data_IF_756049022604
#
_entry.id   IF_756049022604
#
_cell.length_a   1.000
_cell.length_b   1.000
_cell.length_c   1.000
_cell.angle_alpha   90.00
_cell.angle_beta   90.00
_cell.angle_gamma   90.00
#
_symmetry.space_group_name_H-M   'P 1'
#
loop_
_entity.id
_entity.type
_entity.pdbx_description
1 polymer ?
#
# COMPACT_ATOMS: atom_id res chain seq x y z
N UNK A 1 29.00 -3.46 -2.77
CA UNK A 1 28.87 -2.96 -1.44
C UNK A 1 28.14 -2.20 -1.01
N UNK A 2 28.23 -1.02 -1.13
CA UNK A 2 27.41 0.33 -1.34
C UNK A 2 26.36 0.68 -2.27
N UNK A 3 26.45 -0.49 -3.20
CA UNK A 3 25.31 -0.19 -4.86
C UNK A 3 24.76 -1.43 -3.53
N UNK A 4 24.51 -2.21 -3.12
CA UNK A 4 23.35 -3.29 -2.40
C UNK A 4 22.46 -2.14 -1.55
N UNK A 5 23.27 -1.55 -0.41
CA UNK A 5 22.83 -0.50 0.58
C UNK A 5 21.65 0.72 -0.35
N UNK A 6 22.58 0.98 -0.98
CA UNK A 6 21.81 2.16 -1.96
C UNK A 6 20.66 2.35 -2.77
N UNK A 7 20.62 0.67 -3.72
CA UNK A 7 19.27 -0.28 -3.54
C UNK A 7 18.58 -0.47 -2.78
N UNK A 8 18.83 -1.23 -1.51
CA UNK A 8 17.73 -1.14 0.08
C UNK A 8 17.31 0.24 -0.06
N UNK A 9 17.88 1.25 0.19
CA UNK A 9 17.27 3.22 -0.08
C UNK A 9 16.67 2.97 -1.27
N UNK A 10 16.76 2.76 -2.27
CA UNK A 10 15.97 3.10 -3.58
C UNK A 10 14.50 2.40 -3.17
N UNK A 11 14.39 1.07 -3.06
CA UNK A 11 13.35 0.34 -2.72
C UNK A 11 12.93 0.64 -1.70
N UNK A 12 12.82 1.37 -0.73
CA UNK A 12 12.17 1.50 0.37
C UNK A 12 11.65 2.66 0.00
N UNK A 13 12.54 3.73 -0.66
CA UNK A 13 11.35 4.98 -1.43
C UNK A 13 10.66 4.59 -2.62
N UNK A 14 10.90 3.72 -3.21
CA UNK A 14 9.89 3.18 -3.89
C UNK A 14 8.26 2.89 -3.46
N UNK A 15 8.90 2.22 -2.26
CA UNK A 15 7.67 1.99 -1.40
C UNK A 15 6.33 2.79 -0.57
N UNK A 16 6.94 4.39 -0.79
CA UNK A 16 6.31 5.77 -0.92
C UNK A 16 5.80 6.14 -1.89
N UNK A 17 5.97 5.32 -3.35
CA UNK A 17 5.24 5.97 -4.40
C UNK A 17 4.38 4.79 -4.30
N UNK A 18 4.23 3.77 -4.11
CA UNK A 18 3.22 3.00 -3.88
C UNK A 18 2.35 3.30 -3.10
N UNK A 19 2.60 3.61 -1.86
CA UNK A 19 1.64 4.37 -1.16
C UNK A 19 0.88 5.26 -1.48
N UNK A 20 1.20 6.01 -2.40
CA UNK A 20 0.87 7.13 -2.67
C UNK A 20 -0.29 7.09 -3.53
N UNK A 21 -0.13 5.73 -4.29
CA UNK A 21 -0.89 5.30 -5.61
C UNK A 21 -1.73 4.67 -4.91
N UNK A 22 -1.90 3.64 -3.87
CA UNK A 22 -2.97 3.43 -3.27
C UNK A 22 -3.57 4.04 -2.46
N UNK A 23 -3.28 5.36 -1.85
CA UNK A 23 -3.96 6.79 -1.39
C UNK A 23 -4.84 7.24 -2.62
N UNK A 24 -3.97 7.92 -3.85
CA UNK A 24 -4.53 8.47 -4.60
C UNK A 24 -6.02 7.78 -5.51
N UNK A 25 -5.92 6.04 -5.39
CA UNK A 25 -6.79 5.08 -5.42
C UNK A 25 -8.00 4.88 -4.63
N UNK A 26 -7.75 5.36 -3.32
CA UNK A 26 -8.68 5.36 -2.44
C UNK A 26 -9.73 6.25 -2.30
N UNK A 27 -9.33 7.60 -2.44
CA UNK A 27 -9.62 9.10 -2.47
C UNK A 27 -10.72 9.15 -3.94
N UNK A 28 -10.37 8.11 -5.07
CA UNK A 28 -11.00 8.07 -5.90
C UNK A 28 -12.45 6.98 -5.68
N UNK A 29 -12.26 6.37 -5.43
CA UNK A 29 -13.10 5.07 -4.66
C UNK A 29 -14.48 6.28 -3.32
N UNK A 30 -13.71 6.85 -3.12
CA UNK A 30 -15.10 7.79 -2.03
C UNK A 30 -15.93 8.29 -3.20
N UNK A 31 -15.13 8.91 -3.76
CA UNK A 31 -15.51 9.91 -4.70
C UNK A 31 -17.13 8.74 -5.25
N UNK A 32 -16.14 7.70 -5.81
CA UNK A 32 -17.45 6.53 -6.49
C UNK A 32 -18.54 6.06 -5.81
N UNK A 33 -18.37 5.93 -3.93
CA UNK A 33 -19.16 5.60 -2.91
C UNK A 33 -20.58 7.05 -3.11
N UNK A 34 -19.67 8.09 -3.11
CA UNK A 34 -20.98 9.20 -3.18
C UNK A 34 -21.54 9.03 -4.51
N UNK A 35 -21.40 8.60 -5.67
CA UNK A 35 -21.90 8.88 -7.02
C UNK A 35 -23.11 7.83 -6.41
N UNK A 36 -22.44 6.61 -6.18
CA UNK A 36 -23.78 5.50 -5.86
C UNK A 36 -24.57 5.79 -4.82
N UNK A 37 -24.47 6.94 -4.04
CA UNK A 37 -25.00 6.64 -2.86
C UNK A 37 -26.36 7.87 -3.64
N UNK A 38 -26.29 8.71 -4.69
CA UNK A 38 -27.41 9.99 -5.19
C UNK A 38 -27.83 9.00 -6.31
N UNK A 39 -26.99 8.02 -6.92
CA UNK A 39 -28.26 7.21 -7.78
C UNK A 39 -29.28 6.18 -7.35
N UNK A 40 -28.74 5.74 -5.93
CA UNK A 40 -29.55 5.51 -5.01
C UNK A 40 -31.02 5.53 -4.68
N UNK A 41 -30.65 7.35 -4.40
CA UNK A 41 -31.78 7.96 -3.56
C UNK A 41 -32.54 8.53 -5.07
N UNK A 42 -32.04 9.11 -6.32
CA UNK A 42 -32.70 9.10 -7.28
C UNK A 42 -33.52 7.97 -7.86
N UNK A 43 -33.18 6.79 -7.72
CA UNK A 43 -34.02 5.66 -8.25
C UNK A 43 -35.01 5.62 -7.44
N UNK A 44 -35.06 5.42 -5.90
CA UNK A 44 -36.15 5.25 -5.29
C UNK A 44 -37.11 6.36 -5.58
N UNK A 45 -36.93 7.66 -5.67
CA UNK A 45 -37.83 9.11 -6.02
C UNK A 45 -38.39 8.53 -7.30
N UNK A 46 -37.66 7.95 -8.08
CA UNK A 46 -38.10 7.64 -9.66
C UNK A 46 -38.91 6.29 -9.42
N UNK A 47 -38.75 5.52 -8.07
CA UNK A 47 -39.84 4.03 -8.50
C UNK A 47 -40.82 4.49 -7.82
N UNK A 48 -41.11 5.77 -7.07
CA UNK A 48 -41.86 5.90 -5.90
C UNK A 48 -42.84 6.65 -6.95
N UNK A 49 -42.82 7.55 -8.25
CA UNK A 49 -43.75 8.21 -9.03
C UNK A 49 -44.17 6.90 -9.89
N UNK A 50 -44.06 5.94 -10.04
CA UNK A 50 -44.55 4.95 -11.02
C UNK A 50 -45.78 4.61 -10.34
N UNK A 51 -47.03 5.33 -11.01
CA UNK A 51 -48.16 4.61 -10.39
C UNK A 51 -48.87 3.72 -10.83
N UNK A 52 -50.37 2.46 -10.61
CA UNK A 52 -50.59 1.36 -10.23
C UNK A 52 -49.86 0.18 -10.04
N UNK A 53 -49.06 0.42 -9.18
CA UNK A 53 -48.24 -0.99 -8.61
C UNK A 53 -47.29 -1.89 -9.52
N UNK A 54 -47.15 -1.29 -10.62
CA UNK A 54 -46.51 -2.35 -11.62
C UNK A 54 -44.84 -2.03 -11.99
N UNK A 55 -44.73 -1.19 -11.16
CA UNK A 55 -43.32 -0.88 -10.12
C UNK A 55 -42.99 -1.17 -8.87
N UNK A 56 -43.74 -2.08 -8.04
CA UNK A 56 -43.58 -2.66 -7.06
C UNK A 56 -41.86 -3.50 -6.80
N UNK A 57 -41.53 -4.30 -7.79
CA UNK A 57 -40.51 -4.90 -8.12
C UNK A 57 -39.32 -4.20 -8.09
N UNK A 58 -39.40 -3.22 -8.73
CA UNK A 58 -38.07 -2.36 -8.89
C UNK A 58 -38.16 -1.45 -7.98
N UNK A 59 -38.99 -0.94 -6.82
CA UNK A 59 -39.20 -0.36 -5.81
C UNK A 59 -38.10 -1.09 -4.54
N UNK A 60 -38.85 -2.37 -4.97
CA UNK A 60 -37.85 -3.48 -3.36
C UNK A 60 -36.61 -3.36 -4.13
N UNK A 61 -36.15 -3.52 -5.46
CA UNK A 61 -34.95 -4.00 -6.15
C UNK A 61 -33.78 -2.36 -5.50
N UNK A 62 -34.66 -1.16 -5.99
CA UNK A 62 -33.67 0.04 -5.98
C UNK A 62 -33.67 0.31 -4.25
N UNK A 63 -34.79 -0.02 -3.49
CA UNK A 63 -34.35 0.10 -1.80
C UNK A 63 -33.14 -0.80 -1.09
N UNK A 64 -33.59 -1.85 -1.95
CA UNK A 64 -32.15 -2.86 -1.79
C UNK A 64 -30.84 -2.42 -2.18
N UNK A 65 -30.54 -1.49 -2.98
CA UNK A 65 -29.72 -0.70 -3.83
C UNK A 65 -29.19 0.68 -2.68
N UNK A 66 -30.02 1.06 -2.40
CA UNK A 66 -30.48 2.27 -1.19
C UNK A 66 -29.42 2.16 0.07
N UNK A 67 -29.75 0.71 0.52
CA UNK A 67 -28.68 0.29 1.20
C UNK A 67 -26.97 0.33 1.21
N UNK A 68 -26.75 -0.57 -0.35
CA UNK A 68 -25.65 -0.56 -0.72
C UNK A 68 -24.61 0.43 -0.38
N UNK A 69 -24.97 2.28 0.06
CA UNK A 69 -24.00 2.65 0.08
C UNK A 69 -23.42 3.18 1.57
N UNK A 70 -24.31 2.49 2.34
CA UNK A 70 -24.25 1.80 4.02
C UNK A 70 -22.86 0.88 4.41
N UNK A 71 -22.97 0.44 3.26
CA UNK A 71 -22.22 -1.03 3.66
C UNK A 71 -20.82 -0.64 2.71
N UNK A 72 -21.01 -0.01 1.62
CA UNK A 72 -19.53 1.22 0.81
C UNK A 72 -19.17 1.75 2.18
N UNK A 73 -19.44 3.08 2.76
CA UNK A 73 -19.28 3.61 3.66
C UNK A 73 -17.72 3.40 5.23
N UNK A 74 -17.69 2.22 5.35
CA UNK A 74 -17.39 1.73 6.12
C UNK A 74 -15.89 1.12 5.30
N UNK A 75 -16.67 0.41 4.46
CA UNK A 75 -15.11 0.01 3.51
C UNK A 75 -14.05 0.91 3.17
N UNK A 76 -14.43 2.22 2.51
CA UNK A 76 -13.65 3.29 2.10
C UNK A 76 -13.21 4.07 3.02
N UNK A 77 -13.93 3.79 4.14
CA UNK A 77 -13.20 4.61 5.71
C UNK A 77 -12.28 4.06 6.07
N UNK A 78 -12.24 2.29 5.74
CA UNK A 78 -11.02 1.35 6.48
C UNK A 78 -9.89 1.71 5.26
N UNK A 79 -10.06 2.11 4.13
CA UNK A 79 -9.31 1.91 2.95
C UNK A 79 -8.22 3.52 3.23
N UNK A 80 -9.49 4.70 3.62
CA UNK A 80 -8.81 5.80 3.90
C UNK A 80 -7.74 5.81 5.24
N UNK A 81 -8.09 4.90 6.49
CA UNK A 81 -7.29 4.86 7.24
C UNK A 81 -6.20 4.32 7.49
N UNK A 82 -6.21 3.32 7.02
CA UNK A 82 -4.42 2.46 6.28
C UNK A 82 -4.33 2.92 5.58
N UNK A 83 -4.81 3.08 4.43
CA UNK A 83 -3.84 4.35 3.99
C UNK A 83 -2.72 5.10 4.49
N UNK A 84 -3.41 6.00 5.36
CA UNK A 84 -3.01 7.34 6.08
C UNK A 84 -1.91 6.66 6.96
N UNK A 85 -2.14 5.30 7.48
CA UNK A 85 -0.90 5.00 8.34
C UNK A 85 -0.13 4.42 7.59
N UNK A 86 -0.15 3.69 6.44
CA UNK A 86 0.99 3.36 5.24
C UNK A 86 1.68 4.50 4.92
N UNK A 87 1.37 6.05 4.84
CA UNK A 87 1.78 6.88 4.56
C UNK A 87 2.85 7.41 5.34
N UNK A 88 2.37 7.16 6.33
CA UNK A 88 3.20 7.34 8.16
C UNK A 88 4.22 6.19 7.73
N UNK A 89 3.88 5.44 7.84
CA UNK A 89 4.94 4.10 8.17
C UNK A 89 6.30 4.61 7.04
N UNK A 90 5.53 4.73 6.04
CA UNK A 90 6.43 4.66 4.92
C UNK A 90 7.28 6.40 5.10
N UNK A 91 6.71 7.25 5.25
CA UNK A 91 7.74 8.19 5.20
C UNK A 91 8.51 7.73 6.83
N UNK A 92 8.55 7.22 7.88
CA UNK A 92 8.97 6.74 8.64
C UNK A 92 10.32 5.81 8.31
N UNK A 93 9.71 5.01 7.18
CA UNK A 93 10.83 3.86 7.11
C UNK A 93 11.95 4.87 6.17
N UNK A 94 11.38 6.08 5.38
CA UNK A 94 12.48 6.77 4.30
C UNK A 94 13.55 7.31 5.27
N UNK A 95 13.02 8.06 6.50
CA UNK A 95 13.65 8.97 7.54
C UNK A 95 14.88 8.05 7.78
N UNK A 96 14.27 6.59 8.51
CA UNK A 96 15.14 5.77 9.48
C UNK A 96 16.63 5.47 8.29
N UNK A 97 16.09 4.92 6.94
CA UNK A 97 16.81 4.64 5.96
C UNK A 97 18.17 5.74 5.52
N UNK A 98 17.34 6.99 6.03
CA UNK A 98 18.40 7.57 5.24
C UNK A 98 19.41 7.79 6.17
N UNK A 99 18.65 7.88 7.78
CA UNK A 99 19.71 8.35 8.67
C UNK A 99 20.75 6.74 8.75
N UNK A 100 20.67 6.18 8.54
CA UNK A 100 21.34 4.70 8.87
C UNK A 100 21.94 5.00 7.86
N UNK A 101 21.95 4.93 6.36
CA UNK A 101 22.41 5.29 5.29
C UNK A 101 23.48 6.35 5.43
N UNK A 102 23.68 7.31 6.37
CA UNK A 102 24.48 8.05 6.76
C UNK A 102 25.97 7.99 7.68
N UNK A 103 24.75 6.96 8.41
CA UNK A 103 25.67 6.81 10.03
C UNK A 103 26.82 5.39 9.52
N UNK A 104 26.16 4.58 8.63
CA UNK A 104 26.69 3.09 8.50
C UNK A 104 28.00 3.85 7.34
N UNK A 105 27.66 5.02 6.62
CA UNK A 105 29.03 4.95 5.50
C UNK A 105 29.83 6.09 6.23
N UNK A 106 29.50 6.72 7.42
CA UNK A 106 30.59 6.73 7.99
C UNK A 106 31.36 6.15 8.76
N UNK A 107 30.76 5.33 9.61
CA UNK A 107 31.16 4.48 10.16
C UNK A 107 32.43 3.65 9.28
N UNK A 108 32.03 2.98 8.43
CA UNK A 108 32.80 2.71 7.09
C UNK A 108 33.95 3.19 6.77
N UNK A 109 33.60 4.82 6.36
CA UNK A 109 34.86 5.68 5.92
C UNK A 109 35.71 5.79 7.43
N UNK A 110 35.22 5.90 8.04
CA UNK A 110 36.36 5.65 9.45
C UNK A 110 37.13 4.95 9.99
N UNK A 111 36.69 3.24 9.20
CA UNK A 111 38.13 2.41 9.85
C UNK A 111 38.94 3.01 9.14
N UNK A 112 40.21 2.33 9.61
CA UNK A 112 41.73 2.54 9.11
C UNK A 112 41.56 1.94 8.01
N UNK A 113 41.75 2.44 7.01
CA UNK A 113 42.23 1.83 5.84
C UNK A 113 43.60 1.27 5.82
N UNK A 114 43.40 0.03 5.70
CA UNK A 114 44.75 -0.50 6.51
C UNK A 114 46.07 -0.02 5.40
N UNK A 115 47.19 0.32 5.97
CA UNK A 115 47.56 1.50 5.68
C UNK A 115 48.96 0.55 4.46
N UNK A 116 49.51 1.64 3.86
CA UNK A 116 50.06 1.27 2.18
C UNK A 116 51.21 -0.02 2.12
N UNK A 117 50.49 -1.49 2.24
CA UNK A 117 51.70 -2.54 1.58
C UNK A 117 51.13 -3.18 0.63
N UNK A 118 51.83 -3.39 -0.56
CA UNK A 118 51.62 -3.74 -2.02
C UNK A 118 51.17 -5.49 -1.91
N UNK A 119 49.99 -5.23 -1.69
CA UNK A 119 49.00 -6.34 -2.20
C UNK A 119 47.14 -6.00 -1.94
N UNK A 120 46.74 -5.41 -3.40
CA UNK A 120 45.29 -4.72 -3.33
C UNK A 120 44.41 -5.98 -3.55
N UNK A 121 44.69 -7.31 -3.19
CA UNK A 121 44.28 -8.23 -3.35
C UNK A 121 43.50 -9.06 -2.23
N UNK A 122 43.78 -8.63 -0.70
CA UNK A 122 43.33 -9.07 0.24
C UNK A 122 42.52 -8.22 1.32
N UNK A 123 42.15 -7.26 0.39
CA UNK A 123 41.06 -6.26 1.31
C UNK A 123 39.99 -6.79 1.12
N UNK A 124 39.46 -7.82 2.48
CA UNK A 124 37.49 -7.81 1.84
C UNK A 124 36.65 -7.74 3.79
N UNK A 125 36.81 -6.18 3.37
CA UNK A 125 35.82 -6.11 4.62
C UNK A 125 34.76 -7.36 3.95
N UNK A 126 33.93 -8.10 5.07
CA UNK A 126 33.55 -9.58 4.25
C UNK A 126 32.70 -9.24 2.95
N UNK A 127 33.01 -9.13 1.61
CA UNK A 127 32.13 -9.25 0.73
C UNK A 127 31.05 -9.17 0.38
N UNK A 128 31.00 -10.37 1.45
CA UNK A 128 29.22 -10.70 1.77
C UNK A 128 28.26 -10.16 2.65
N UNK A 129 28.71 -9.06 3.34
CA UNK A 129 27.84 -7.95 4.12
C UNK A 129 27.37 -6.62 3.12
N UNK A 130 25.48 -7.22 3.33
CA UNK A 130 25.04 -5.84 2.60
C UNK A 130 24.71 -5.09 2.97
N UNK A 131 24.64 -4.87 4.59
CA UNK A 131 24.36 -3.84 5.80
C UNK A 131 22.92 -3.77 5.47
N UNK A 132 22.09 -4.78 5.29
CA UNK A 132 20.54 -4.67 5.24
C UNK A 132 19.85 -5.06 6.25
N UNK A 133 20.15 -6.21 6.80
CA UNK A 133 19.96 -6.52 7.77
C UNK A 133 20.58 -6.39 9.40
N UNK A 134 20.14 -6.07 11.02
CA UNK A 134 21.24 -5.97 12.02
C UNK A 134 21.99 -6.92 11.61
N UNK A 135 21.91 -8.05 11.75
CA UNK A 135 22.72 -9.23 11.50
C UNK A 135 24.26 -8.84 11.00
N UNK A 136 23.79 -7.81 10.07
CA UNK A 136 25.42 -7.91 9.04
C UNK A 136 26.33 -6.81 9.97
N UNK A 137 25.22 -5.54 11.00
CA UNK A 137 26.27 -4.68 11.78
C UNK A 137 26.91 -5.29 12.77
N UNK A 138 26.15 -6.62 13.45
CA UNK A 138 26.65 -7.44 14.73
C UNK A 138 28.05 -8.06 13.91
N UNK A 139 27.73 -8.53 12.73
CA UNK A 139 29.34 -9.30 12.31
C UNK A 139 30.19 -8.22 11.49
N UNK A 140 29.85 -6.84 11.24
CA UNK A 140 30.85 -5.72 11.46
C UNK A 140 31.45 -5.18 12.72
N UNK A 141 30.50 -5.37 13.08
CA UNK A 141 31.11 -5.46 14.74
C UNK A 141 32.45 -6.31 15.31
N UNK A 142 32.34 -7.26 15.20
CA UNK A 142 32.81 -8.52 15.47
C UNK A 142 34.31 -8.30 14.43
N UNK A 143 34.62 -7.33 13.67
CA UNK A 143 35.35 -7.85 12.20
C UNK A 143 36.61 -7.10 13.08
N UNK A 144 37.52 -7.69 12.63
CA UNK A 144 39.18 -7.63 13.50
C UNK A 144 39.31 -6.05 13.27
N UNK A 145 39.27 -5.50 11.56
CA UNK A 145 39.15 -4.01 11.43
C UNK A 145 38.88 -3.10 11.91
N UNK A 146 37.44 -3.63 12.75
CA UNK A 146 36.34 -2.53 13.06
C UNK A 146 37.10 -2.55 14.66
N UNK A 147 37.91 -3.48 15.19
CA UNK A 147 38.46 -3.26 16.33
C UNK A 147 40.13 -2.39 16.47
N UNK A 148 40.22 -1.56 15.50
CA UNK A 148 41.63 -1.48 15.14
C UNK A 148 41.56 0.07 15.46
N UNK A 149 42.69 0.76 15.82
CA UNK A 149 42.79 2.34 16.16
C UNK A 149 42.58 2.29 17.53
N UNK A 150 42.58 4.03 17.76
CA UNK A 150 42.63 4.48 19.26
C UNK A 150 41.33 4.19 19.86
N UNK A 151 41.43 3.86 21.42
CA UNK A 151 40.61 3.43 22.15
C UNK A 151 38.87 4.48 22.35
N UNK A 152 38.63 5.80 22.06
CA UNK A 152 37.92 7.00 21.57
C UNK A 152 37.17 6.83 20.16
N UNK A 153 38.36 6.38 19.13
CA UNK A 153 37.36 6.17 18.19
C UNK A 153 36.68 4.68 18.15
N UNK A 154 37.24 3.91 18.59
CA UNK A 154 36.60 2.66 18.63
C UNK A 154 35.40 2.40 19.39
N UNK A 155 35.57 3.33 20.62
CA UNK A 155 34.00 3.58 21.36
C UNK A 155 33.02 4.43 20.56
N UNK A 156 33.51 5.18 19.95
CA UNK A 156 32.85 6.03 19.16
C UNK A 156 31.94 5.34 17.78
N UNK A 157 32.85 4.73 17.33
CA UNK A 157 32.56 4.05 15.84
C UNK A 157 31.37 2.74 16.70
N UNK A 158 31.76 2.11 17.51
CA UNK A 158 30.45 1.25 18.54
C UNK A 158 29.21 1.56 18.66
N UNK A 159 29.35 3.20 19.44
CA UNK A 159 28.13 3.60 19.63
C UNK A 159 27.68 4.17 18.52
N UNK A 160 27.89 4.38 17.27
CA UNK A 160 27.36 4.72 15.92
C UNK A 160 26.79 3.33 15.23
N UNK A 161 27.77 2.46 15.50
CA UNK A 161 27.41 0.92 15.23
C UNK A 161 26.16 0.72 15.81
N UNK A 162 26.07 0.92 17.17
CA UNK A 162 24.38 0.20 17.99
C UNK A 162 23.62 0.92 17.81
N UNK A 163 23.73 2.35 16.82
CA UNK A 163 22.39 3.08 17.05
C UNK A 163 22.25 2.62 15.51
N UNK A 164 23.21 2.27 14.75
CA UNK A 164 22.89 1.58 12.89
C UNK A 164 22.05 -0.20 13.30
N UNK A 165 22.17 -0.69 14.25
CA UNK A 165 21.35 -2.05 14.97
C UNK A 165 20.47 -1.51 14.94
N UNK A 166 19.90 -0.20 16.11
CA UNK A 166 18.71 -0.01 16.12
C UNK A 166 18.06 0.81 15.25
N UNK A 167 18.46 1.28 14.13
CA UNK A 167 17.67 1.83 13.24
C UNK A 167 17.06 0.74 12.39
N UNK A 168 18.18 -0.52 12.03
CA UNK A 168 17.43 -1.64 11.40
C UNK A 168 17.00 -2.54 11.60
N UNK A 169 16.49 -2.49 13.10
CA UNK A 169 15.50 -2.90 13.88
C UNK A 169 14.42 -2.72 13.93
N UNK A 170 14.63 -1.20 14.30
CA UNK A 170 13.18 -0.02 13.65
C UNK A 170 12.21 -0.19 12.56
N UNK A 171 13.29 -0.28 11.85
CA UNK A 171 12.87 -0.13 10.04
C UNK A 171 12.46 -1.43 9.67
N UNK A 172 12.98 -2.22 10.25
CA UNK A 172 12.44 -3.76 10.12
C UNK A 172 10.88 -3.86 10.56
N UNK A 173 10.49 -3.44 12.21
CA UNK A 173 9.27 -3.35 12.76
C UNK A 173 8.03 -2.64 11.75
N UNK A 174 8.99 -1.14 11.40
CA UNK A 174 7.93 -0.34 10.37
C UNK A 174 7.42 -1.11 9.11
N UNK A 175 8.85 -1.82 8.68
CA UNK A 175 8.18 -2.76 7.32
C UNK A 175 7.14 -3.89 7.55
N UNK A 176 7.16 -4.60 8.51
CA UNK A 176 6.19 -5.45 9.10
C UNK A 176 4.85 -5.29 9.10
N UNK A 177 4.92 -3.83 9.96
CA UNK A 177 3.91 -3.23 10.24
C UNK A 177 2.86 -2.87 8.85
N UNK A 178 4.05 -2.45 8.01
CA UNK A 178 3.77 -2.11 6.51
C UNK A 178 3.07 -3.09 5.85
N UNK A 179 3.24 -4.27 5.83
CA UNK A 179 2.70 -5.30 5.31
C UNK A 179 1.15 -5.37 5.81
N UNK A 180 1.68 -5.61 6.90
CA UNK A 180 0.21 -6.01 7.67
C UNK A 180 -0.66 -4.86 7.08
N UNK A 181 -0.26 -3.62 6.97
CA UNK A 181 -1.77 -2.54 6.69
C UNK A 181 -1.66 -3.13 4.78
N UNK A 182 -1.17 -3.59 4.41
CA UNK A 182 -1.12 -3.82 2.69
C UNK A 182 -2.30 -5.09 2.90
N UNK A 183 -2.51 -5.67 3.77
CA UNK A 183 -2.90 -6.97 4.36
C UNK A 183 -4.34 -6.57 4.29
N UNK A 184 -4.69 -5.45 5.29
CA UNK A 184 -5.83 -5.27 6.04
C UNK A 184 -6.53 -4.35 4.23
N UNK A 185 -5.75 -3.22 3.61
CA UNK A 185 -6.23 -2.59 2.60
C UNK A 185 -6.72 -3.65 1.52
N UNK A 186 -6.46 -5.02 1.51
CA UNK A 186 -6.55 -5.90 0.49
C UNK A 186 -7.81 -7.18 0.83
N UNK A 187 -8.28 -7.14 2.31
CA UNK A 187 -9.18 -7.25 2.82
C UNK A 187 -10.87 -6.81 2.81
N UNK A 188 -10.48 -5.02 2.95
CA UNK A 188 -11.24 -4.35 2.60
C UNK A 188 -11.50 -3.69 1.49
N UNK A 189 -10.76 -3.92 0.43
CA UNK A 189 -11.06 -3.69 -0.94
C UNK A 189 -11.83 -5.01 -1.60
N UNK A 190 -11.76 -6.25 -1.06
CA UNK A 190 -12.65 -7.62 -1.24
C UNK A 190 -13.98 -7.29 -0.37
N UNK A 191 -13.93 -6.33 0.50
CA UNK A 191 -15.39 -6.30 0.94
C UNK A 191 -16.20 -4.69 -0.32
N UNK A 192 -15.71 -4.55 -0.59
CA UNK A 192 -15.90 -3.55 -1.48
C UNK A 192 -16.40 -4.03 -3.29
N UNK A 193 -15.31 -5.58 -3.55
CA UNK A 193 -15.67 -6.05 -4.62
C UNK A 193 -17.33 -6.47 -4.58
N UNK A 194 -17.90 -7.16 -3.84
CA UNK A 194 -18.79 -7.55 -3.21
C UNK A 194 -19.65 -7.16 -3.02
N UNK A 195 -19.63 -5.82 -2.93
CA UNK A 195 -20.75 -4.77 -2.67
C UNK A 195 -20.85 -4.70 -4.33
N UNK A 196 -19.62 -4.50 -4.74
CA UNK A 196 -20.06 -4.21 -6.29
C UNK A 196 -20.66 -5.11 -7.56
N UNK A 197 -20.41 -6.16 -7.08
CA UNK A 197 -20.97 -7.52 -7.72
C UNK A 197 -22.63 -7.40 -7.62
N UNK A 198 -22.97 -7.19 -6.53
CA UNK A 198 -24.26 -7.01 -5.76
C UNK A 198 -24.83 -5.87 -6.73
N UNK A 199 -24.09 -4.46 -6.38
CA UNK A 199 -24.99 -3.24 -7.43
C UNK A 199 -25.27 -4.04 -8.66
N UNK A 200 -24.32 -4.60 -9.23
CA UNK A 200 -23.94 -4.86 -10.81
C UNK A 200 -25.55 -6.02 -10.71
N UNK A 201 -25.48 -6.74 -10.45
CA UNK A 201 -26.59 -8.01 -10.49
C UNK A 201 -28.29 -7.28 -10.28
N UNK A 202 -28.19 -5.99 -9.24
CA UNK A 202 -29.42 -5.10 -9.10
C UNK A 202 -29.68 -3.97 -10.34
N UNK A 203 -28.74 -3.80 -10.91
CA UNK A 203 -28.85 -2.96 -11.97
C UNK A 203 -29.29 -3.78 -13.34
N UNK A 204 -28.70 -5.03 -13.46
CA UNK A 204 -29.41 -6.37 -14.32
C UNK A 204 -30.84 -6.18 -14.31
N UNK A 205 -31.53 -6.57 -12.51
CA UNK A 205 -32.62 -7.03 -12.47
C UNK A 205 -33.34 -5.67 -12.66
N UNK A 206 -32.91 -4.85 -12.52
CA UNK A 206 -33.83 -2.87 -12.27
C UNK A 206 -33.61 -2.99 -14.22
N UNK A 207 -33.27 -3.75 -14.94
CA UNK A 207 -33.01 -3.08 -16.30
C UNK A 207 -33.63 -4.19 -16.71
N UNK A 208 -34.18 -5.17 -16.72
CA UNK A 208 -34.72 -6.74 -17.01
C UNK A 208 -36.38 -6.43 -16.80
N UNK A 209 -36.86 -5.87 -15.23
CA UNK A 209 -37.99 -5.00 -14.98
C UNK A 209 -38.33 -3.91 -15.40
N UNK A 210 -37.55 -3.22 -16.14
CA UNK A 210 -37.61 -1.61 -16.90
C UNK A 210 -38.49 -2.63 -18.05
N UNK A 211 -37.90 -3.22 -18.72
CA UNK A 211 -37.98 -3.55 -19.74
C UNK A 211 -39.53 -3.99 -20.38
N UNK A 212 -40.21 -4.76 -19.56
CA UNK A 212 -41.54 -5.04 -18.88
C UNK A 212 -42.78 -3.70 -19.03
N UNK A 213 -41.99 -2.46 -18.40
CA UNK A 213 -42.88 -1.27 -18.57
C UNK A 213 -42.97 -0.10 -19.59
N UNK A 214 -42.40 -0.67 -20.81
CA UNK A 214 -42.12 0.00 -22.13
C UNK A 214 -41.31 1.60 -22.31
N UNK A 215 -42.18 2.44 -22.24
CA UNK A 215 -42.34 4.23 -22.18
C UNK A 215 -41.53 4.22 -20.69
N UNK A 216 -42.67 3.98 -19.63
CA UNK A 216 -42.65 4.38 -18.07
C UNK A 216 -41.16 3.54 -17.99
N UNK A 217 -41.20 2.64 -18.38
CA UNK A 217 -39.25 2.12 -18.30
C UNK A 217 -38.22 2.79 -18.21
N UNK A 218 -38.59 3.80 -19.43
CA UNK A 218 -37.22 4.41 -19.59
C UNK A 218 -36.38 4.65 -18.84
N UNK A 219 -36.61 5.73 -18.18
CA UNK A 219 -36.04 6.26 -16.59
C UNK A 219 -35.15 5.38 -15.81
N UNK A 220 -35.60 4.06 -15.90
CA UNK A 220 -34.89 2.86 -14.70
C UNK A 220 -33.66 2.35 -15.53
N UNK A 221 -34.48 2.30 -17.13
CA UNK A 221 -33.21 1.33 -17.96
C UNK A 221 -32.18 2.19 -17.88
N UNK A 222 -31.91 3.95 -17.93
CA UNK A 222 -31.06 4.88 -17.59
C UNK A 222 -30.41 4.86 -16.57
N UNK A 223 -31.44 4.77 -15.51
CA UNK A 223 -30.89 4.35 -14.32
C UNK A 223 -29.55 2.88 -14.12
N UNK A 224 -30.17 1.79 -14.40
CA UNK A 224 -29.74 0.96 -14.69
C UNK A 224 -28.33 0.46 -15.59
N UNK A 225 -28.32 1.58 -16.54
CA UNK A 225 -26.97 2.00 -17.31
C UNK A 225 -26.30 2.98 -16.21
N UNK A 226 -26.46 3.84 -15.67
CA UNK A 226 -25.63 4.78 -14.87
C UNK A 226 -24.77 3.59 -13.33
N UNK A 227 -26.07 3.10 -13.07
CA UNK A 227 -25.39 2.10 -11.95
C UNK A 227 -24.46 1.37 -12.74
N UNK A 228 -24.59 0.32 -13.89
CA UNK A 228 -23.18 -0.15 -14.51
C UNK A 228 -22.24 0.43 -14.93
N UNK A 229 -21.70 1.61 -15.02
CA UNK A 229 -20.77 2.79 -15.54
C UNK A 229 -20.42 2.86 -14.28
N UNK A 230 -20.92 3.28 -12.89
CA UNK A 230 -20.54 3.60 -11.46
C UNK A 230 -19.74 2.15 -11.54
N UNK A 231 -20.08 0.79 -11.48
CA UNK A 231 -19.39 -0.45 -11.00
C UNK A 231 -18.35 -0.52 -12.01
N UNK A 232 -18.42 -0.30 -13.25
CA UNK A 232 -17.51 -0.60 -14.20
C UNK A 232 -15.87 0.04 -13.86
N UNK A 233 -16.65 1.54 -13.38
CA UNK A 233 -15.04 2.55 -12.90
C UNK A 233 -14.77 2.01 -11.80
N UNK A 234 -15.55 1.50 -10.28
CA UNK A 234 -14.91 1.38 -8.97
C UNK A 234 -14.61 -0.45 -9.64
N UNK A 235 -14.82 -1.39 -10.27
CA UNK A 235 -14.09 -2.16 -10.89
C UNK A 235 -12.67 -2.06 -11.35
N UNK A 236 -12.49 -0.87 -11.82
CA UNK A 236 -11.18 -0.71 -12.54
C UNK A 236 -10.24 -0.08 -11.98
N UNK A 237 -10.70 1.02 -10.47
CA UNK A 237 -10.08 1.45 -9.96
C UNK A 237 -9.37 -0.07 -8.78
N UNK A 238 -10.20 -0.75 -8.34
CA UNK A 238 -10.04 -1.63 -7.44
C UNK A 238 -8.98 -2.57 -8.21
N UNK A 239 -9.06 -2.94 -9.69
CA UNK A 239 -8.11 -3.44 -10.18
C UNK A 239 -6.58 -2.64 -9.78
N UNK A 240 -6.91 -1.35 -10.27
CA UNK A 240 -5.47 -0.37 -10.08
C UNK A 240 -4.59 -1.16 -8.58
N UNK A 241 -5.74 -0.79 -7.94
CA UNK A 241 -5.52 -0.72 -6.28
C UNK A 241 -4.86 -2.08 -5.77
N UNK A 242 -5.09 -3.35 -6.41
CA UNK A 242 -5.09 -4.19 -6.21
C UNK A 242 -3.35 -4.41 -6.62
N UNK A 243 -3.31 -4.03 -7.75
CA UNK A 243 -1.93 -4.20 -8.67
C UNK A 243 -0.92 -3.63 -7.72
N UNK A 244 -1.39 -2.34 -6.93
CA UNK A 244 -0.70 -1.71 -6.45
C UNK A 244 -0.20 -2.17 -4.89
N UNK A 245 -0.93 -2.72 -4.40
CA UNK A 245 -1.00 -3.46 -2.95
C UNK A 245 -0.08 -4.57 -3.19
N UNK A 246 -0.38 -5.66 -4.33
CA UNK A 246 0.54 -7.00 -5.17
C UNK A 246 1.83 -6.44 -5.05
N UNK A 247 1.90 -5.36 -5.91
CA UNK A 247 3.47 -5.36 -6.06
C UNK A 247 4.15 -4.52 -4.55
N UNK A 248 3.57 -3.61 -3.65
CA UNK A 248 3.85 -3.35 -2.08
C UNK A 248 4.38 -4.21 -1.75
N UNK A 249 3.85 -5.18 -1.49
CA UNK A 249 3.87 -6.85 -0.58
C UNK A 249 5.16 -7.43 -0.83
N UNK A 250 5.24 -7.57 -2.20
CA UNK A 250 5.99 -8.29 -2.64
C UNK A 250 7.69 -7.75 -3.00
N UNK A 251 7.88 -6.34 -2.39
CA UNK A 251 8.44 -5.14 -2.43
C UNK A 251 8.92 -5.32 -0.66
N UNK A 252 8.11 -5.07 0.02
CA UNK A 252 8.35 -4.94 1.42
C UNK A 252 8.76 -6.42 1.85
N UNK A 253 8.29 -7.69 1.54
CA UNK A 253 8.88 -9.16 1.52
C UNK A 253 10.31 -9.20 1.84
N UNK A 254 10.45 -8.67 0.30
CA UNK A 254 12.18 -8.29 -0.76
C UNK A 254 13.13 -7.88 0.34
N UNK A 255 12.05 -6.29 0.98
CA UNK A 255 13.13 -5.93 1.75
C UNK A 255 13.06 -6.41 3.14
N UNK A 256 12.36 -6.82 3.93
CA UNK A 256 12.09 -7.64 5.26
C UNK A 256 13.34 -8.74 4.83
N UNK A 257 13.63 -9.73 4.18
CA UNK A 257 14.64 -10.17 3.56
C UNK A 257 16.02 -10.08 3.08
N UNK A 258 15.93 -8.81 3.49
CA UNK A 258 17.24 -8.08 3.39
C UNK A 258 17.67 -8.23 2.22
N UNK A 259 16.27 -8.17 1.11
CA UNK A 259 17.17 -8.34 -0.50
C UNK A 259 16.44 -6.92 -0.84
N UNK A 260 17.34 -6.83 -2.12
CA UNK A 260 17.00 -5.61 -2.96
C UNK A 260 16.63 -6.04 -4.86
N UNK A 261 15.70 -5.00 -5.31
CA UNK A 261 15.40 -5.65 -6.98
C UNK A 261 15.79 -4.02 -7.76
N UNK A 262 16.36 -4.26 -8.31
CA UNK A 262 17.23 -3.63 -9.38
C UNK A 262 16.46 -2.79 -10.62
N UNK A 263 15.31 -3.39 -10.58
CA UNK A 263 13.87 -2.75 -11.52
C UNK A 263 13.90 -1.17 -11.68
#
# INVERSE_FOLDING_TARGET
MLDALGLFKRNINQLFGICVDIMNTGRSLQLLSSSMQILAINGVAQAAKVGGGKGRPILALVEILNHTPREIKPEVEAIEQVCAELARLTAHSSNIVWRYYQLITSVLAAMPQGGQSSCLADRHLPSHLRFTTPEDITRLMTDPSFQLGEPLERDNRSSIAAICQTNLTELHARLSEALRCLNDTRRALHGLKMIGLTARYLAFCISSEAAALGEAGMSFKTLAAEIGHVVDELDARMRAMKSSIDSGQSLVELLLKGNSDAK
#
